data_IF_222965240175
#
_entry.id   IF_222965240175
#
_cell.length_a   1.000
_cell.length_b   1.000
_cell.length_c   1.000
_cell.angle_alpha   90.00
_cell.angle_beta   90.00
_cell.angle_gamma   90.00
#
_symmetry.space_group_name_H-M   'P 1'
#
loop_
_entity.id
_entity.type
_entity.pdbx_description
1 polymer ?
#
# COMPACT_ATOMS: atom_id res chain seq x y z
N UNK A 1 -2.47 27.91 -26.76
CA UNK A 1 -3.72 28.25 -25.25
C UNK A 1 -3.76 26.75 -24.80
N UNK A 2 -4.10 25.54 -25.44
CA UNK A 2 -4.41 24.30 -24.51
C UNK A 2 -3.50 23.79 -23.78
N UNK A 3 -2.03 23.97 -24.17
CA UNK A 3 -1.67 23.64 -23.32
C UNK A 3 -0.59 24.30 -22.05
N UNK A 4 -1.36 25.69 -22.34
CA UNK A 4 -1.22 26.63 -21.27
C UNK A 4 -2.10 26.61 -19.61
N UNK A 5 -2.87 26.14 -20.65
CA UNK A 5 -4.08 26.04 -19.77
C UNK A 5 -4.29 24.82 -18.92
N UNK A 6 -3.62 23.49 -19.68
CA UNK A 6 -3.56 22.64 -18.42
C UNK A 6 -2.42 22.62 -17.46
N UNK A 7 -1.08 23.38 -17.76
CA UNK A 7 0.10 23.65 -16.72
C UNK A 7 -0.82 24.61 -15.71
N UNK A 8 -1.35 25.40 -16.21
CA UNK A 8 -2.27 26.24 -14.90
C UNK A 8 -3.18 25.53 -14.22
N UNK A 9 -4.35 24.85 -14.77
CA UNK A 9 -5.09 23.68 -14.30
C UNK A 9 -4.55 23.36 -12.66
N UNK A 10 -3.34 22.26 -13.70
CA UNK A 10 -2.52 21.36 -12.86
C UNK A 10 -1.82 22.13 -11.41
N UNK A 11 -0.91 23.15 -11.72
CA UNK A 11 -0.84 24.34 -10.89
C UNK A 11 -1.64 24.81 -9.32
N UNK A 12 -3.05 25.12 -10.10
CA UNK A 12 -3.95 25.91 -9.18
C UNK A 12 -4.50 24.62 -8.25
N UNK A 13 -4.70 23.23 -9.03
CA UNK A 13 -4.93 21.92 -7.96
C UNK A 13 -3.76 21.97 -7.06
N UNK A 14 -2.67 21.73 -7.16
CA UNK A 14 -1.29 21.95 -6.64
C UNK A 14 -1.58 22.73 -5.99
N UNK A 15 -1.68 23.83 -5.51
CA UNK A 15 -1.59 24.88 -4.88
C UNK A 15 -2.72 24.96 -3.70
N UNK A 16 -3.70 24.81 -4.14
CA UNK A 16 -4.92 24.28 -3.17
C UNK A 16 -4.97 23.24 -2.48
N UNK A 17 -4.39 22.19 -2.31
CA UNK A 17 -3.92 21.19 -1.93
C UNK A 17 -3.07 21.07 -0.96
N UNK A 18 -2.27 21.97 -0.67
CA UNK A 18 -0.56 21.88 -0.11
C UNK A 18 -1.62 22.66 1.30
N UNK A 19 -1.91 23.86 2.08
CA UNK A 19 -2.05 24.50 3.10
C UNK A 19 -2.73 23.16 4.12
N UNK A 20 -4.06 22.10 3.63
CA UNK A 20 -4.96 21.37 4.41
C UNK A 20 -3.90 20.81 4.85
N UNK A 21 -2.42 19.90 4.03
CA UNK A 21 -2.01 18.79 4.00
C UNK A 21 -1.30 18.99 5.57
N UNK A 22 -0.56 19.87 5.51
CA UNK A 22 0.27 20.33 6.22
C UNK A 22 -0.61 20.92 7.83
N UNK A 23 -1.53 21.23 8.14
CA UNK A 23 -2.26 21.14 9.05
C UNK A 23 -2.81 19.88 9.45
N UNK A 24 -2.79 18.78 8.64
CA UNK A 24 -3.83 17.83 9.11
C UNK A 24 -2.12 16.34 10.00
N UNK A 25 -1.17 17.24 8.96
CA UNK A 25 0.06 15.96 8.85
C UNK A 25 0.40 16.65 10.82
N UNK A 26 0.25 17.89 11.12
CA UNK A 26 0.79 18.09 12.47
C UNK A 26 -0.05 17.43 13.52
N UNK A 27 -1.53 17.50 13.25
CA UNK A 27 -2.30 16.76 14.11
C UNK A 27 -2.28 14.89 14.22
N UNK A 28 -1.71 14.42 13.15
CA UNK A 28 -1.39 13.32 12.90
C UNK A 28 -0.11 13.34 13.92
N UNK A 29 1.17 14.11 13.24
CA UNK A 29 2.19 14.25 14.33
C UNK A 29 1.92 13.75 15.84
N UNK A 30 1.14 14.62 16.24
CA UNK A 30 0.87 14.96 17.87
C UNK A 30 0.15 13.72 18.35
N UNK A 31 -0.87 12.78 17.56
CA UNK A 31 -1.33 11.84 17.74
C UNK A 31 -0.66 10.92 18.14
N UNK A 32 0.82 10.51 17.35
CA UNK A 32 1.54 9.80 17.38
C UNK A 32 2.70 9.97 19.24
N UNK A 33 2.06 10.62 19.64
CA UNK A 33 3.16 10.87 20.97
C UNK A 33 1.60 10.80 22.29
N UNK A 34 0.54 10.76 22.15
CA UNK A 34 0.03 10.09 23.20
C UNK A 34 -0.77 8.69 22.83
N UNK A 35 -1.56 7.78 24.22
CA UNK A 35 -1.90 6.91 24.21
C UNK A 35 -3.59 6.85 22.98
N UNK A 36 -3.48 6.39 22.25
CA UNK A 36 -5.21 6.20 21.07
C UNK A 36 -6.08 6.02 22.28
N UNK A 37 -7.00 7.24 22.07
CA UNK A 37 -8.54 6.78 23.14
C UNK A 37 -8.94 5.88 22.48
N UNK A 38 -8.77 4.63 21.47
CA UNK A 38 -9.53 3.36 21.61
C UNK A 38 -8.90 2.49 22.55
N UNK A 39 -7.43 2.48 22.33
CA UNK A 39 -6.46 1.63 23.32
C UNK A 39 -6.97 1.90 24.81
N UNK A 40 -7.28 3.18 25.34
CA UNK A 40 -7.58 3.44 26.47
C UNK A 40 -9.06 2.83 27.46
N UNK A 41 -9.80 2.76 26.63
CA UNK A 41 -10.83 2.25 26.48
C UNK A 41 -10.39 0.46 27.12
N UNK A 42 -10.00 -0.49 26.84
CA UNK A 42 -9.11 -1.55 26.84
C UNK A 42 -8.67 -1.71 28.35
N UNK A 43 -8.45 -0.79 28.86
CA UNK A 43 -7.84 -0.79 30.30
C UNK A 43 -8.86 -0.36 31.30
N UNK A 44 -8.31 -1.09 32.33
CA UNK A 44 -9.35 -0.59 34.21
C UNK A 44 -9.44 0.81 33.93
N UNK A 45 -10.45 1.64 34.33
CA UNK A 45 -10.51 3.41 34.22
C UNK A 45 -11.16 3.17 35.89
N UNK A 46 -11.32 4.14 36.06
CA UNK A 46 -11.91 4.78 37.32
C UNK A 46 -12.05 6.26 37.22
N UNK A 47 -13.18 7.02 38.03
CA UNK A 47 -13.20 7.90 37.87
C UNK A 47 -13.02 8.24 39.47
N UNK A 48 -12.32 9.16 40.36
CA UNK A 48 -12.06 9.44 41.78
C UNK A 48 -13.40 10.50 42.14
N UNK A 49 -13.83 9.75 43.03
CA UNK A 49 -14.79 11.02 43.77
C UNK A 49 -14.88 11.18 45.17
N UNK A 50 -14.09 10.98 45.89
CA UNK A 50 -13.22 11.30 47.07
C UNK A 50 -12.93 13.26 46.83
N UNK A 51 -13.72 13.91 47.56
CA UNK A 51 -13.64 15.14 47.02
C UNK A 51 -12.11 15.63 47.56
N UNK A 52 -11.51 15.28 48.85
CA UNK A 52 -9.72 15.54 48.99
C UNK A 52 -9.18 15.17 48.06
N UNK A 53 -9.44 14.53 47.74
CA UNK A 53 -8.28 13.35 46.93
C UNK A 53 -8.44 14.55 45.73
N UNK A 54 -9.48 14.85 45.20
CA UNK A 54 -9.91 15.32 43.49
C UNK A 54 -9.23 16.96 43.83
N UNK A 55 -8.75 17.87 45.05
CA UNK A 55 -8.27 18.69 45.20
C UNK A 55 -6.75 18.50 44.79
N UNK A 56 -6.56 17.57 46.02
CA UNK A 56 -5.30 17.04 45.81
C UNK A 56 -4.61 16.82 44.47
N UNK A 57 -5.03 16.07 43.48
CA UNK A 57 -5.01 16.24 42.13
C UNK A 57 -4.79 16.97 41.07
N UNK A 58 -5.65 18.38 41.47
CA UNK A 58 -6.06 19.17 40.97
C UNK A 58 -5.02 20.13 41.57
N UNK A 59 -4.41 20.03 42.55
CA UNK A 59 -3.27 21.06 42.73
C UNK A 59 -2.25 20.67 42.30
N UNK A 60 -1.81 19.45 41.63
CA UNK A 60 -0.66 19.07 41.25
C UNK A 60 -0.64 19.25 39.68
N UNK A 61 -1.64 18.78 39.21
CA UNK A 61 -1.99 19.65 37.47
C UNK A 61 -1.76 21.33 37.65
N UNK A 62 -2.35 21.86 38.61
CA UNK A 62 -2.41 23.30 38.46
C UNK A 62 -0.28 24.06 38.77
N UNK A 63 0.15 23.09 39.38
CA UNK A 63 1.35 23.06 40.07
C UNK A 63 2.32 22.88 39.53
N UNK A 64 2.00 21.60 38.11
CA UNK A 64 2.42 21.59 36.68
C UNK A 64 2.67 22.35 35.89
N UNK A 65 1.68 23.35 35.59
CA UNK A 65 1.53 24.52 34.89
C UNK A 65 0.25 24.77 34.05
N UNK A 66 -0.49 23.41 33.99
CA UNK A 66 -1.94 23.78 33.43
C UNK A 66 -2.51 24.39 33.29
N UNK A 67 -3.03 24.84 32.36
CA UNK A 67 -4.10 25.82 32.34
C UNK A 67 -5.31 25.61 32.70
N UNK A 68 -6.31 26.13 33.71
CA UNK A 68 -7.24 26.02 34.63
C UNK A 68 -8.59 25.72 33.64
N UNK A 69 -8.61 26.50 32.86
CA UNK A 69 -9.53 26.43 31.61
C UNK A 69 -9.64 25.07 31.25
N UNK A 70 -8.70 24.17 31.45
CA UNK A 70 -8.00 22.50 30.52
C UNK A 70 -8.09 22.01 31.41
N UNK A 71 -8.61 22.20 33.13
CA UNK A 71 -8.93 21.20 34.13
C UNK A 71 -10.38 21.32 34.80
N UNK A 72 -10.67 19.92 35.26
CA UNK A 72 -12.00 19.75 35.35
C UNK A 72 -11.68 18.99 36.89
N UNK A 73 -11.65 19.41 38.32
CA UNK A 73 -11.76 19.14 39.15
C UNK A 73 -13.10 17.64 39.74
N UNK A 74 -14.09 18.01 38.73
CA UNK A 74 -15.36 16.77 38.70
C UNK A 74 -15.02 15.58 38.40
N UNK A 75 -14.18 15.84 37.00
CA UNK A 75 -13.61 14.73 36.25
C UNK A 75 -12.34 14.31 36.03
N UNK A 76 -12.03 13.41 37.68
CA UNK A 76 -10.45 12.92 37.50
C UNK A 76 -10.85 11.59 37.14
N UNK A 77 -9.74 11.11 36.32
CA UNK A 77 -9.81 9.57 36.42
C UNK A 77 -8.09 9.40 35.97
N UNK A 78 -8.54 7.26 36.38
CA UNK A 78 -6.96 7.25 36.48
C UNK A 78 -7.34 5.90 35.52
N UNK A 79 -6.38 5.63 34.56
CA UNK A 79 -6.30 5.00 33.95
C UNK A 79 -4.93 3.89 34.59
N UNK A 80 -5.46 2.56 34.36
CA UNK A 80 -4.41 1.59 34.91
C UNK A 80 -3.89 0.07 34.16
N UNK A 81 -3.34 -0.89 34.18
CA UNK A 81 -2.83 -1.96 33.92
C UNK A 81 -3.89 -3.10 35.20
N UNK A 82 -4.75 -3.81 34.18
CA UNK A 82 -5.13 -5.01 35.18
C UNK A 82 -4.00 -5.59 36.14
N UNK A 83 -4.37 -5.84 37.80
CA UNK A 83 -3.28 -6.54 38.36
C UNK A 83 -2.96 -8.19 38.07
N UNK A 84 -2.06 -8.59 38.06
CA UNK A 84 -1.87 -10.31 37.45
C UNK A 84 -2.04 -10.30 39.45
N UNK A 85 -2.29 -11.92 39.47
CA UNK A 85 -3.01 -12.38 40.70
C UNK A 85 -2.02 -12.49 41.82
N UNK A 86 -0.77 -12.28 41.38
CA UNK A 86 0.45 -12.05 42.12
C UNK A 86 0.74 -10.44 42.75
N UNK A 87 0.08 -9.73 41.73
CA UNK A 87 -0.10 -8.32 42.36
C UNK A 87 -0.44 -7.89 43.26
N UNK A 88 0.13 -6.76 44.44
CA UNK A 88 -0.26 -6.10 45.43
C UNK A 88 -0.76 -4.60 44.88
N UNK A 89 -0.78 -4.02 43.75
CA UNK A 89 -1.32 -2.65 43.44
C UNK A 89 -1.12 -2.87 42.00
N UNK A 90 -2.16 -1.42 41.64
CA UNK A 90 -2.16 -1.19 40.02
C UNK A 90 -0.87 -0.61 39.52
N UNK A 91 -1.23 -0.81 38.43
CA UNK A 91 0.33 -0.33 37.55
C UNK A 91 -0.70 0.96 36.55
N UNK A 92 -0.77 1.82 37.26
CA UNK A 92 -1.04 3.59 36.73
C UNK A 92 -0.49 3.50 35.79
N UNK A 93 -1.15 4.05 34.43
CA UNK A 93 -0.53 4.11 32.70
C UNK A 93 -0.91 5.32 33.14
N UNK A 94 -1.53 6.63 33.41
CA UNK A 94 -1.66 7.82 33.03
C UNK A 94 -3.26 8.44 34.21
N UNK A 95 -2.82 9.76 34.32
CA UNK A 95 -3.82 10.45 35.54
C UNK A 95 -4.35 11.47 34.74
N UNK A 96 -5.90 11.63 34.12
CA UNK A 96 -6.41 12.82 33.85
C UNK A 96 -7.60 13.71 34.41
N UNK A 97 -7.16 15.13 34.07
CA UNK A 97 -8.06 15.84 35.08
C UNK A 97 -8.36 16.71 34.26
N UNK A 98 -10.30 16.11 33.40
CA UNK A 98 -10.81 17.21 32.23
C UNK A 98 -9.80 16.19 31.01
N UNK A 99 -9.79 17.26 30.34
CA UNK A 99 -9.52 17.07 28.89
C UNK A 99 -7.68 17.20 29.16
N UNK A 100 -6.81 17.54 30.12
CA UNK A 100 -5.54 17.45 30.44
C UNK A 100 -5.51 16.04 31.06
N UNK A 101 -4.04 15.04 30.54
CA UNK A 101 -3.74 14.16 31.08
C UNK A 101 -2.32 14.36 31.77
N UNK A 102 -1.63 13.41 32.43
CA UNK A 102 -0.18 13.19 32.97
C UNK A 102 0.51 11.64 33.62
N UNK A 103 1.64 11.37 33.06
CA UNK A 103 1.97 10.54 33.60
C UNK A 103 2.68 9.81 34.52
N UNK A 104 2.58 9.08 34.93
CA UNK A 104 2.69 8.89 36.68
C UNK A 104 4.00 9.72 37.04
N UNK A 105 4.98 9.14 36.27
CA UNK A 105 6.47 10.08 36.75
C UNK A 105 6.67 11.55 36.69
N UNK A 106 5.72 11.80 36.02
CA UNK A 106 5.80 13.61 36.02
C UNK A 106 4.90 13.60 37.35
N UNK A 107 4.10 13.19 36.96
CA UNK A 107 3.14 13.43 38.53
C UNK A 107 3.56 12.88 39.62
N UNK A 108 4.59 12.30 39.91
CA UNK A 108 5.61 11.90 41.44
C UNK A 108 5.89 13.55 41.67
N UNK A 109 6.62 14.17 40.71
CA UNK A 109 7.33 15.61 41.21
C UNK A 109 6.58 16.57 41.94
N UNK A 110 4.58 16.26 41.81
CA UNK A 110 3.92 17.33 42.56
C UNK A 110 3.11 16.56 43.52
N UNK A 111 3.26 15.36 43.42
CA UNK A 111 2.25 14.33 44.32
C UNK A 111 3.00 13.43 44.78
N UNK A 112 4.29 13.25 45.65
CA UNK A 112 5.12 12.19 46.20
C UNK A 112 4.33 11.06 46.73
N UNK A 113 3.54 10.54 46.73
CA UNK A 113 2.40 9.75 47.89
C UNK A 113 1.31 9.42 47.08
N UNK A 114 1.24 9.87 45.73
CA UNK A 114 0.20 9.06 44.54
C UNK A 114 0.15 7.74 44.70
N UNK A 115 1.02 7.43 44.50
CA UNK A 115 1.17 5.81 44.15
C UNK A 115 1.01 5.10 45.47
N UNK A 116 1.34 5.35 46.31
CA UNK A 116 0.96 4.36 47.72
C UNK A 116 -0.69 5.29 47.84
N UNK A 117 -1.37 5.90 47.47
CA UNK A 117 -2.86 6.38 47.20
C UNK A 117 -3.80 5.59 46.53
N UNK A 118 -3.27 5.53 45.21
CA UNK A 118 -3.88 5.66 44.14
C UNK A 118 -3.54 4.18 43.40
N UNK A 119 -3.10 3.59 43.71
CA UNK A 119 -2.99 2.41 43.31
C UNK A 119 -3.70 1.10 43.86
N UNK A 120 -4.22 1.46 44.98
CA UNK A 120 -4.63 0.74 45.75
C UNK A 120 -3.72 -0.48 46.68
N UNK A 121 -2.60 -0.24 46.46
CA UNK A 121 -1.61 -0.95 47.65
C UNK A 121 -1.93 -1.65 48.45
N UNK A 122 -1.85 -2.98 48.66
CA UNK A 122 -1.91 -3.62 49.75
C UNK A 122 -0.51 -4.91 50.34
N UNK A 123 -0.75 -5.15 51.61
CA UNK A 123 -0.08 -6.04 52.40
C UNK A 123 0.25 -7.43 51.62
N UNK A 124 -1.24 -7.98 51.78
CA UNK A 124 -1.11 -8.97 51.12
C UNK A 124 -2.49 -9.32 50.27
N UNK A 125 -2.74 -10.18 49.32
CA UNK A 125 -3.70 -10.57 48.47
C UNK A 125 -3.70 -8.90 47.27
N UNK A 126 -5.21 -9.20 46.45
CA UNK A 126 -4.76 -8.43 45.22
C UNK A 126 -5.25 -6.88 45.34
N UNK A 127 -5.69 -5.93 44.74
CA UNK A 127 -5.27 -4.94 45.41
C UNK A 127 -6.56 -3.97 45.59
N UNK A 128 -6.68 -3.36 46.29
CA UNK A 128 -8.12 -2.34 47.14
C UNK A 128 -7.82 -1.09 46.93
N UNK A 129 -8.33 -0.45 46.00
CA UNK A 129 -8.69 1.08 46.62
C UNK A 129 -9.21 1.33 47.38
N UNK A 130 -8.66 2.23 48.43
CA UNK A 130 -8.85 3.05 49.83
C UNK A 130 -9.96 4.24 49.92
N UNK A 131 -10.15 4.54 48.91
CA UNK A 131 -10.91 5.74 48.27
C UNK A 131 -12.58 5.57 47.41
N UNK A 132 -13.67 6.60 47.99
CA UNK A 132 -14.33 6.55 46.49
C UNK A 132 -14.43 6.54 45.11
N UNK A 133 -14.48 5.77 44.42
CA UNK A 133 -14.45 5.70 43.03
C UNK A 133 -15.94 5.25 42.21
N UNK A 134 -15.93 5.34 41.16
CA UNK A 134 -16.92 4.51 40.09
C UNK A 134 -15.68 4.11 39.35
N UNK A 135 -15.84 2.82 38.55
CA UNK A 135 -15.01 1.82 37.50
C UNK A 135 -16.02 2.13 37.07
N UNK A 136 -15.20 2.79 35.68
CA UNK A 136 -15.75 2.94 33.86
C UNK A 136 -15.67 1.44 33.75
N UNK A 137 -16.75 0.78 33.07
CA UNK A 137 -16.82 -0.16 32.56
C UNK A 137 -15.77 -0.81 31.63
N UNK A 138 -15.14 -1.66 31.01
CA UNK A 138 -13.85 -1.60 30.31
C UNK A 138 -14.90 -2.45 28.80
N UNK A 139 -14.88 -1.27 27.42
CA UNK A 139 -15.15 -1.48 26.71
C UNK A 139 -14.36 -2.77 25.83
N UNK A 140 -14.75 -4.02 26.01
CA UNK A 140 -13.72 -5.28 25.60
C UNK A 140 -13.67 -4.25 23.98
N UNK A 141 -12.29 -4.43 23.93
CA UNK A 141 -11.77 -4.11 22.39
C UNK A 141 -12.56 -4.75 21.50
N UNK A 142 -12.95 -4.21 20.72
CA UNK A 142 -14.45 -4.77 19.57
C UNK A 142 -13.44 -6.20 19.08
N UNK A 143 -13.97 -7.38 19.87
CA UNK A 143 -13.66 -9.12 19.74
C UNK A 143 -13.51 -8.90 18.12
N UNK A 144 -12.27 -9.22 17.51
CA UNK A 144 -12.22 -9.01 16.35
C UNK A 144 -13.21 -8.59 15.08
N UNK A 145 -13.51 -7.44 14.97
CA UNK A 145 -15.22 -7.30 14.51
C UNK A 145 -15.18 -8.11 13.00
N UNK A 146 -16.44 -8.97 13.39
CA UNK A 146 -17.19 -9.90 12.10
C UNK A 146 -16.63 -8.85 10.66
N UNK A 147 -15.87 -9.70 10.66
CA UNK A 147 -14.88 -9.50 8.95
C UNK A 147 -15.78 -7.90 8.20
N UNK A 148 -15.21 -7.04 8.61
CA UNK A 148 -15.48 -5.69 7.61
C UNK A 148 -15.21 -6.03 6.52
N UNK A 149 -16.86 -6.23 5.58
CA UNK A 149 -16.13 -6.72 4.31
C UNK A 149 -14.95 -6.19 3.60
N UNK A 150 -14.12 -6.87 2.96
CA UNK A 150 -13.05 -5.41 2.26
C UNK A 150 -13.36 -6.03 0.34
N UNK A 151 -12.65 -5.26 0.17
CA UNK A 151 -13.03 -5.58 -1.45
C UNK A 151 -11.80 -6.35 -1.52
N UNK A 152 -10.66 -6.24 -1.10
CA UNK A 152 -9.05 -6.62 -1.30
C UNK A 152 -8.44 -7.35 0.05
N UNK A 153 -7.92 -8.56 0.16
CA UNK A 153 -7.32 -8.87 1.29
C UNK A 153 -6.07 -8.19 1.80
N UNK A 154 -5.51 -7.57 0.73
CA UNK A 154 -4.61 -6.21 1.02
C UNK A 154 -4.96 -5.18 1.47
N UNK A 155 -6.47 -4.77 1.29
CA UNK A 155 -6.72 -3.50 1.84
C UNK A 155 -7.78 -3.76 3.38
N UNK A 156 -7.44 -4.29 4.39
CA UNK A 156 -8.19 -4.41 5.51
C UNK A 156 -8.77 -3.06 5.62
N UNK A 157 -10.05 -3.09 6.09
CA UNK A 157 -11.03 -1.73 6.51
C UNK A 157 -10.12 -1.57 8.51
N UNK A 158 -9.43 -1.36 8.59
CA UNK A 158 -8.40 -0.72 9.82
C UNK A 158 -7.97 0.36 9.75
N UNK A 159 -7.42 1.30 10.57
CA UNK A 159 -7.35 2.58 10.11
C UNK A 159 -5.50 2.34 10.09
N UNK A 160 -4.71 1.35 10.14
CA UNK A 160 -3.71 1.15 10.65
C UNK A 160 -3.81 0.27 9.84
N UNK A 161 -2.38 -0.22 8.78
CA UNK A 161 -2.06 -1.02 7.98
C UNK A 161 -0.84 -0.82 7.38
N UNK A 162 0.27 -1.93 7.98
CA UNK A 162 1.17 -2.57 6.81
C UNK A 162 1.28 -3.57 6.48
N UNK A 163 1.51 -3.68 5.31
CA UNK A 163 1.80 -5.14 4.47
C UNK A 163 2.94 -5.03 3.83
N UNK A 164 4.11 -5.80 4.56
CA UNK A 164 5.09 -6.58 3.68
C UNK A 164 5.24 -7.73 2.54
N UNK A 165 5.72 -7.20 1.95
CA UNK A 165 6.33 -9.16 0.49
C UNK A 165 7.59 -8.41 0.04
N UNK A 166 8.22 -9.08 -0.26
CA UNK A 166 9.07 -9.05 -1.00
C UNK A 166 9.01 -8.07 -2.58
N UNK A 167 7.91 -7.82 -2.99
CA UNK A 167 7.40 -7.15 -4.43
C UNK A 167 6.65 -6.17 -3.86
N UNK A 168 5.43 -5.88 -2.88
CA UNK A 168 4.68 -5.11 -2.40
C UNK A 168 4.57 -4.29 -0.71
N UNK A 169 4.68 -3.63 -0.80
CA UNK A 169 4.80 -2.84 0.34
C UNK A 169 3.35 -1.72 0.21
N UNK A 170 2.29 -2.11 1.11
CA UNK A 170 0.93 -1.40 1.10
C UNK A 170 1.08 -0.59 3.05
N UNK A 171 0.50 0.58 2.54
CA UNK A 171 0.61 1.11 4.23
C UNK A 171 -0.72 2.21 4.27
N UNK A 172 -1.51 1.89 4.78
CA UNK A 172 -2.64 2.68 5.31
C UNK A 172 -2.40 3.89 6.83
N UNK A 173 -2.41 4.63 6.68
CA UNK A 173 -3.00 6.25 7.41
C UNK A 173 -3.82 6.44 7.79
N UNK A 174 -4.30 6.30 8.83
CA UNK A 174 -5.26 7.14 9.31
C UNK A 174 -6.85 6.59 9.01
N UNK A 175 -8.38 6.89 9.15
CA UNK A 175 -9.49 6.59 9.37
C UNK A 175 -9.56 7.47 7.98
N UNK A 176 -8.76 8.27 6.76
CA UNK A 176 -9.44 8.47 5.83
C UNK A 176 -9.20 7.86 4.85
N UNK A 177 -9.14 6.87 4.62
CA UNK A 177 -9.23 5.70 3.00
C UNK A 177 -8.00 5.90 2.59
N UNK A 178 -6.83 6.56 3.10
CA UNK A 178 -5.02 6.92 2.13
C UNK A 178 -4.58 5.96 2.14
N UNK A 179 -4.38 5.23 0.89
CA UNK A 179 -2.83 4.04 0.88
C UNK A 179 -2.07 4.51 -0.38
N UNK A 180 -0.93 4.12 0.45
CA UNK A 180 0.21 4.23 -0.19
C UNK A 180 1.00 3.02 -0.21
N UNK A 181 0.93 2.62 -1.72
CA UNK A 181 1.59 0.99 -2.27
C UNK A 181 2.62 1.46 -3.04
N UNK A 182 3.40 0.59 -2.83
CA UNK A 182 5.08 0.51 -3.33
C UNK A 182 4.92 -1.01 -4.06
N UNK A 183 4.93 -1.30 -4.96
CA UNK A 183 4.85 -2.59 -6.23
C UNK A 183 6.11 -2.64 -7.10
N UNK A 184 6.20 -3.62 -7.29
CA UNK A 184 7.20 -4.20 -8.47
C UNK A 184 6.75 -5.06 -9.51
N UNK A 185 6.34 -4.61 -10.82
CA UNK A 185 6.53 -5.23 -11.71
C UNK A 185 4.91 -4.76 -12.52
N UNK A 186 3.96 -5.71 -13.72
CA UNK A 186 3.18 -5.41 -14.18
C UNK A 186 2.24 -6.24 -14.04
N UNK A 187 1.77 -7.09 -12.90
CA UNK A 187 0.63 -7.83 -12.47
C UNK A 187 -0.55 -7.34 -13.87
N UNK A 188 -0.95 -6.32 -13.75
CA UNK A 188 -2.56 -5.81 -14.45
C UNK A 188 -2.02 -6.03 -16.33
N UNK A 189 -1.29 -6.23 -16.75
CA UNK A 189 -0.86 -6.65 -18.29
C UNK A 189 -0.55 -8.25 -18.57
N UNK A 190 -0.48 -8.78 -17.25
CA UNK A 190 0.66 -10.04 -17.05
C UNK A 190 1.78 -10.37 -17.23
N UNK A 191 2.60 -9.32 -16.87
CA UNK A 191 4.31 -9.32 -16.80
C UNK A 191 4.72 -9.33 -14.94
N UNK A 192 3.92 -10.20 -14.58
CA UNK A 192 5.26 -10.14 -13.23
C UNK A 192 6.00 -10.08 -13.12
N UNK A 193 7.12 -9.54 -12.63
CA UNK A 193 8.50 -9.17 -12.73
C UNK A 193 9.16 -9.71 -13.33
N UNK A 194 8.81 -9.98 -14.85
CA UNK A 194 9.36 -9.61 -15.81
C UNK A 194 10.22 -8.37 -16.94
N UNK A 195 10.08 -7.17 -15.88
CA UNK A 195 10.70 -6.14 -16.05
C UNK A 195 11.84 -6.27 -15.15
N UNK A 196 12.83 -5.46 -15.74
CA UNK A 196 14.46 -5.31 -15.03
C UNK A 196 14.09 -3.96 -14.45
N UNK A 197 14.61 -4.32 -12.97
CA UNK A 197 14.26 -2.96 -12.14
C UNK A 197 12.84 -2.00 -12.05
N UNK A 198 11.54 -2.66 -12.47
CA UNK A 198 10.86 -1.74 -12.11
C UNK A 198 9.84 -1.66 -11.07
N UNK A 199 9.92 -0.50 -10.78
CA UNK A 199 9.14 -0.38 -9.04
C UNK A 199 8.38 0.75 -9.47
N UNK A 200 6.72 0.68 -8.81
CA UNK A 200 6.08 2.03 -8.60
C UNK A 200 5.32 2.03 -7.66
N UNK A 201 5.68 3.91 -7.10
CA UNK A 201 5.07 4.36 -6.18
C UNK A 201 2.94 4.60 -6.45
N UNK A 202 2.34 4.61 -5.80
CA UNK A 202 0.88 4.57 -5.97
C UNK A 202 -0.13 5.40 -4.91
N UNK A 203 -0.80 5.93 -4.76
CA UNK A 203 -1.44 6.59 -3.56
C UNK A 203 -2.82 6.31 -3.95
N UNK A 204 -3.63 5.60 -3.49
CA UNK A 204 -5.30 5.94 -3.39
C UNK A 204 -6.18 6.68 -2.54
N UNK A 205 -6.54 7.34 -3.52
CA UNK A 205 -7.16 8.93 -3.05
C UNK A 205 -8.74 8.48 -2.73
N UNK A 206 -9.29 8.51 -1.29
CA UNK A 206 -11.12 8.62 -1.89
C UNK A 206 -11.61 9.56 -2.02
N UNK A 207 -12.20 9.89 -2.83
CA UNK A 207 -13.14 10.64 -3.54
C UNK A 207 -14.19 11.34 -3.19
N UNK A 208 -14.85 10.15 -2.70
CA UNK A 208 -16.42 10.09 -2.97
C UNK A 208 -16.64 8.88 -1.86
N UNK A 209 -17.63 9.50 -0.77
CA UNK A 209 -18.18 8.88 0.21
C UNK A 209 -19.45 7.88 -0.67
N UNK A 210 -19.19 6.73 0.13
CA UNK A 210 -20.90 5.86 0.08
C UNK A 210 -21.61 6.85 1.33
N UNK A 211 -23.29 7.12 0.27
CA UNK A 211 -23.71 7.22 1.25
C UNK A 211 -24.94 6.70 1.59
N UNK A 212 -24.72 5.30 1.22
CA UNK A 212 -25.82 3.80 1.50
C UNK A 212 -25.49 3.48 2.50
N UNK A 213 -26.16 3.39 3.53
CA UNK A 213 -25.64 2.76 5.10
C UNK A 213 -25.79 1.49 5.13
N UNK A 214 -26.55 0.52 4.26
CA UNK A 214 -25.98 -0.73 3.90
C UNK A 214 -24.86 -1.21 3.88
N UNK A 215 -24.42 -0.40 2.15
CA UNK A 215 -23.08 -1.25 1.39
C UNK A 215 -22.04 -0.24 2.19
N UNK A 216 -22.00 1.06 3.15
CA UNK A 216 -20.85 1.69 3.92
C UNK A 216 -20.19 1.13 4.13
N UNK A 217 -20.32 -0.50 4.95
CA UNK A 217 -19.66 -0.57 5.85
C UNK A 217 -18.70 -1.70 5.79
N UNK A 218 -19.32 -1.83 3.84
CA UNK A 218 -17.64 -2.67 3.64
C UNK A 218 -17.29 -1.93 1.90
N UNK A 219 -17.72 -1.33 1.75
CA UNK A 219 -17.83 0.00 0.46
C UNK A 219 -17.89 1.51 1.21
N UNK A 220 -16.75 2.06 1.77
CA UNK A 220 -16.86 3.44 2.48
C UNK A 220 -16.77 4.30 1.38
N UNK A 221 -16.76 3.96 0.03
CA UNK A 221 -16.05 4.94 -0.64
C UNK A 221 -16.71 4.50 -2.34
N UNK A 222 -17.73 5.28 -2.74
CA UNK A 222 -17.42 4.91 -4.36
C UNK A 222 -16.87 5.02 -5.68
N UNK A 223 -16.07 6.32 -5.16
CA UNK A 223 -14.97 6.31 -5.89
C UNK A 223 -13.56 6.43 -5.38
N UNK A 224 -12.57 6.51 -5.97
CA UNK A 224 -11.30 6.56 -5.52
C UNK A 224 -10.46 6.17 -6.75
N UNK A 225 -9.58 7.86 -6.79
CA UNK A 225 -8.48 7.90 -7.58
C UNK A 225 -6.95 7.28 -7.07
N UNK A 226 -6.29 6.63 -7.85
CA UNK A 226 -5.10 6.56 -7.96
C UNK A 226 -4.06 7.39 -8.83
N UNK A 227 -2.78 7.69 -8.08
CA UNK A 227 -1.80 8.72 -8.74
C UNK A 227 -0.60 8.32 -8.27
N UNK A 228 0.53 8.05 -9.30
CA UNK A 228 1.66 7.10 -8.80
C UNK A 228 2.46 7.71 -9.68
N UNK A 229 4.05 7.59 -9.41
CA UNK A 229 4.94 7.19 -10.59
C UNK A 229 6.20 6.16 -10.55
N UNK A 230 6.27 5.42 -11.46
CA UNK A 230 6.60 4.44 -11.67
C UNK A 230 8.50 4.68 -12.20
N UNK A 231 9.68 3.87 -11.89
CA UNK A 231 11.02 4.40 -11.22
C UNK A 231 11.59 3.07 -11.72
N UNK A 232 12.70 3.07 -12.15
CA UNK A 232 13.88 1.98 -11.67
C UNK A 232 14.73 1.96 -10.73
N UNK A 233 14.36 0.31 -10.45
CA UNK A 233 15.80 0.51 -9.07
C UNK A 233 16.69 -0.36 -9.59
N UNK A 234 18.13 -0.06 -9.55
CA UNK A 234 19.13 -1.15 -9.68
C UNK A 234 19.81 -1.57 -8.34
N UNK A 235 19.19 -1.86 -7.63
CA UNK A 235 19.44 -3.00 -6.31
C UNK A 235 18.65 -3.85 -5.62
N UNK A 236 18.80 -4.08 -4.77
CA UNK A 236 17.98 -5.34 -3.46
C UNK A 236 17.82 -6.18 -4.25
N UNK A 237 17.01 -6.45 -5.03
CA UNK A 237 16.75 -8.07 -5.47
C UNK A 237 17.21 -8.16 -7.10
N UNK A 238 18.28 -7.46 -7.63
CA UNK A 238 18.45 -6.97 -9.02
C UNK A 238 19.36 -6.60 -9.44
N UNK A 239 20.45 -6.83 -8.41
CA UNK A 239 22.12 -7.22 -8.43
C UNK A 239 23.09 -8.33 -8.30
N UNK A 240 23.07 -8.67 -9.60
CA UNK A 240 24.02 -10.46 -9.73
C UNK A 240 23.04 -11.55 -8.89
N UNK A 241 22.24 -12.06 -9.71
CA UNK A 241 21.46 -13.18 -9.37
C UNK A 241 21.99 -14.69 -8.67
N UNK A 242 23.68 -14.21 -8.65
CA UNK A 242 24.51 -15.64 -8.75
C UNK A 242 24.86 -15.72 -7.26
N UNK A 243 24.31 -16.77 -6.57
CA UNK A 243 24.44 -16.68 -5.51
C UNK A 243 23.40 -16.32 -4.30
N UNK A 244 22.41 -15.85 -4.62
CA UNK A 244 21.15 -14.95 -3.68
C UNK A 244 20.81 -15.43 -3.10
N UNK A 245 19.36 -15.10 -2.49
CA UNK A 245 18.57 -15.86 -1.65
C UNK A 245 17.39 -16.08 -2.52
N UNK A 246 17.22 -14.93 -3.79
CA UNK A 246 16.14 -15.13 -4.15
C UNK A 246 16.71 -15.78 -6.18
N UNK A 247 17.85 -16.16 -6.08
CA UNK A 247 18.54 -16.77 -7.73
C UNK A 247 17.64 -18.50 -7.85
N UNK A 248 16.14 -18.61 -7.37
CA UNK A 248 14.72 -19.08 -8.39
C UNK A 248 13.98 -18.48 -8.86
N UNK A 249 14.10 -17.11 -8.65
CA UNK A 249 13.36 -16.44 -9.30
C UNK A 249 13.87 -16.16 -10.97
N UNK A 250 13.17 -16.16 -12.02
CA UNK A 250 13.22 -15.98 -13.09
C UNK A 250 13.99 -14.54 -14.02
N UNK A 251 14.99 -15.00 -14.79
CA UNK A 251 15.70 -13.77 -15.12
C UNK A 251 14.88 -12.98 -15.94
N UNK A 252 14.83 -11.53 -15.48
CA UNK A 252 13.56 -10.50 -16.65
C UNK A 252 14.75 -10.13 -17.73
N UNK A 253 13.94 -9.80 -18.76
CA UNK A 253 13.81 -10.00 -20.45
C UNK A 253 13.08 -8.52 -20.75
N UNK A 254 12.33 -7.77 -20.23
CA UNK A 254 11.64 -6.90 -21.07
C UNK A 254 12.63 -5.98 -19.41
N UNK A 255 12.26 -4.55 -20.44
CA UNK A 255 13.08 -3.32 -19.71
C UNK A 255 11.62 -2.16 -19.20
N UNK A 256 12.00 -1.64 -18.08
CA UNK A 256 11.09 -0.75 -17.88
C UNK A 256 11.65 0.88 -18.63
N UNK A 257 10.76 1.88 -19.25
CA UNK A 257 11.11 3.15 -19.90
C UNK A 257 11.92 3.23 -18.99
N UNK A 258 12.67 3.96 -19.66
CA UNK A 258 14.09 5.06 -19.34
C UNK A 258 13.27 6.44 -18.51
N UNK A 259 13.73 6.84 -17.76
CA UNK A 259 12.93 8.19 -16.88
C UNK A 259 11.35 8.37 -16.88
N UNK A 260 11.43 7.14 -16.11
CA UNK A 260 9.75 6.98 -15.36
C UNK A 260 8.16 6.74 -16.48
N UNK A 261 7.20 6.47 -15.48
CA UNK A 261 6.21 6.91 -15.84
C UNK A 261 4.92 7.04 -14.81
N UNK A 262 3.98 8.25 -15.64
CA UNK A 262 2.96 8.41 -14.85
C UNK A 262 1.96 7.49 -14.84
N UNK A 263 1.69 6.85 -13.52
CA UNK A 263 0.35 6.08 -13.35
C UNK A 263 -1.03 6.83 -12.70
N UNK A 264 -1.97 6.55 -13.41
CA UNK A 264 -3.28 6.90 -12.94
C UNK A 264 -4.25 6.07 -13.08
N UNK A 265 -5.45 6.35 -11.97
CA UNK A 265 -6.29 5.20 -12.03
C UNK A 265 -7.44 5.59 -11.68
N UNK A 266 -8.67 5.19 -11.98
CA UNK A 266 -9.68 5.28 -10.39
C UNK A 266 -10.76 3.78 -10.59
N UNK A 267 -11.22 3.86 -9.19
CA UNK A 267 -12.55 2.86 -9.54
C UNK A 267 -13.44 3.07 -8.80
N UNK A 268 -14.33 3.54 -9.71
CA UNK A 268 -15.94 4.07 -9.54
C UNK A 268 -17.17 2.83 -9.49
N UNK A 269 -17.40 2.59 -8.30
CA UNK A 269 -18.48 1.58 -8.11
C UNK A 269 -19.94 2.53 -8.09
N UNK A 270 -20.95 2.19 -8.83
CA UNK A 270 -22.28 2.23 -9.11
C UNK A 270 -22.73 2.72 -8.28
N UNK A 271 -23.89 3.86 -8.25
CA UNK A 271 -24.43 4.26 -6.65
C UNK A 271 -25.47 3.60 -6.33
N UNK A 272 -26.18 2.65 -7.16
CA UNK A 272 -27.54 2.47 -7.37
C UNK A 272 -27.21 0.58 -7.39
N UNK A 273 -26.20 0.04 -7.42
CA UNK A 273 -25.84 -1.39 -7.55
C UNK A 273 -24.09 -1.12 -7.66
N UNK A 274 -23.90 -1.17 -5.88
CA UNK A 274 -22.72 -1.23 -5.29
C UNK A 274 -21.80 -1.89 -5.48
N UNK A 275 -22.50 -3.45 -6.05
CA UNK A 275 -22.17 -4.69 -6.28
C UNK A 275 -21.00 -4.71 -7.02
N UNK A 276 -21.06 -3.41 -8.39
CA UNK A 276 -20.72 -3.66 -9.65
C UNK A 276 -19.83 -2.05 -9.94
N UNK A 277 -19.11 -2.16 -10.84
CA UNK A 277 -18.40 -0.18 -11.12
C UNK A 277 -17.66 -0.95 -12.47
N UNK A 278 -16.68 0.43 -12.31
CA UNK A 278 -16.07 0.34 -13.80
C UNK A 278 -14.44 0.59 -12.94
N UNK A 279 -13.29 0.08 -13.46
CA UNK A 279 -11.93 0.37 -12.73
C UNK A 279 -11.39 0.83 -14.69
N UNK A 280 -10.54 1.70 -14.16
CA UNK A 280 -8.99 2.10 -15.05
C UNK A 280 -8.05 2.31 -14.77
N UNK A 281 -7.14 1.89 -15.23
CA UNK A 281 -5.95 2.24 -14.71
C UNK A 281 -4.84 2.40 -16.56
N UNK A 282 -3.79 3.31 -16.23
CA UNK A 282 -3.13 3.74 -17.64
C UNK A 282 -1.78 4.38 -16.59
N UNK A 283 -0.56 3.71 -17.22
CA UNK A 283 0.52 4.22 -17.10
C UNK A 283 1.19 4.92 -18.20
N UNK A 284 1.66 5.85 -18.32
CA UNK A 284 2.39 6.39 -19.40
C UNK A 284 3.94 7.21 -19.22
N UNK A 285 4.71 6.64 -20.40
CA UNK A 285 6.14 7.10 -20.17
C UNK A 285 6.44 8.27 -20.45
N UNK A 286 7.20 8.88 -19.51
CA UNK A 286 7.41 10.55 -19.13
C UNK A 286 8.01 11.22 -20.30
N UNK A 287 9.10 10.50 -21.07
CA UNK A 287 10.11 10.54 -22.15
C UNK A 287 10.54 9.65 -23.42
N UNK A 288 10.65 10.08 -24.09
CA UNK A 288 11.22 8.80 -25.39
C UNK A 288 12.51 9.00 -25.32
N UNK A 289 12.97 7.49 -25.20
CA UNK A 289 14.44 6.74 -24.69
C UNK A 289 15.24 7.61 -25.72
N UNK A 290 15.25 7.75 -26.91
CA UNK A 290 15.80 8.17 -28.11
C UNK A 290 17.24 8.75 -28.09
N UNK A 291 18.22 8.48 -28.02
CA UNK A 291 19.56 9.24 -27.67
C UNK A 291 20.23 8.98 -26.16
N UNK A 292 19.42 8.13 -25.36
CA UNK A 292 19.65 7.78 -24.15
C UNK A 292 20.96 6.95 -24.08
N UNK A 293 21.76 6.86 -23.27
CA UNK A 293 22.92 5.83 -22.94
C UNK A 293 22.28 5.37 -21.67
N UNK A 294 22.37 3.88 -22.07
CA UNK A 294 21.35 2.33 -21.41
C UNK A 294 22.85 1.46 -20.89
N UNK A 295 22.91 1.36 -19.56
CA UNK A 295 23.87 0.65 -18.97
C UNK A 295 23.32 -0.88 -18.99
N UNK A 296 23.70 -1.37 -19.41
CA UNK A 296 23.97 -3.19 -19.90
C UNK A 296 24.31 -3.70 -19.19
N UNK A 297 24.42 -3.53 -17.83
CA UNK A 297 24.56 -4.47 -16.85
C UNK A 297 23.05 -4.12 -16.04
N UNK A 298 22.80 -3.61 -16.30
CA UNK A 298 20.91 -3.26 -15.45
C UNK A 298 19.97 -3.32 -16.31
N UNK A 299 20.53 -3.66 -17.94
CA UNK A 299 19.23 -3.95 -18.63
C UNK A 299 19.18 -5.07 -19.20
N UNK A 300 18.14 -5.87 -19.51
CA UNK A 300 18.15 -7.03 -20.83
C UNK A 300 18.17 -6.49 -22.06
N UNK A 301 19.21 -7.25 -23.41
CA UNK A 301 19.10 -6.77 -24.55
C UNK A 301 19.49 -8.16 -25.35
N UNK A 302 18.98 -8.05 -26.51
CA UNK A 302 19.54 -8.90 -27.49
C UNK A 302 20.80 -9.02 -28.02
N UNK A 303 21.62 -9.57 -28.12
CA UNK A 303 22.86 -9.16 -29.14
C UNK A 303 22.22 -9.30 -30.50
N UNK A 304 23.08 -8.34 -31.38
CA UNK A 304 22.79 -7.64 -32.94
C UNK A 304 23.08 -9.32 -33.56
N UNK A 305 23.81 -10.33 -33.07
CA UNK A 305 24.30 -11.49 -33.23
C UNK A 305 22.96 -12.66 -33.63
N UNK A 306 22.10 -12.46 -32.74
CA UNK A 306 20.94 -13.18 -32.48
C UNK A 306 20.00 -12.41 -33.84
N UNK A 307 19.77 -10.99 -33.32
CA UNK A 307 18.99 -10.33 -34.22
C UNK A 307 19.60 -9.96 -35.84
N UNK A 308 19.47 -10.91 -36.38
CA UNK A 308 19.77 -10.25 -37.93
C UNK A 308 18.84 -9.70 -38.97
N UNK A 309 17.47 -9.74 -38.35
CA UNK A 309 16.75 -8.98 -39.17
C UNK A 309 16.69 -7.59 -38.88
N UNK A 310 17.43 -6.91 -37.72
CA UNK A 310 17.59 -5.72 -37.57
C UNK A 310 18.85 -5.06 -38.23
N UNK A 311 18.81 -4.08 -38.81
CA UNK A 311 20.18 -3.50 -39.79
C UNK A 311 20.04 -1.90 -39.97
N UNK A 312 21.55 -1.71 -39.82
CA UNK A 312 21.00 -0.21 -40.44
C UNK A 312 20.92 0.01 -41.98
N UNK A 313 20.85 0.35 -43.30
CA UNK A 313 20.91 0.58 -44.46
C UNK A 313 21.59 1.23 -44.76
N UNK A 314 22.12 2.40 -43.50
CA UNK A 314 22.77 3.69 -44.22
C UNK A 314 24.19 3.22 -43.38
N UNK A 315 24.70 2.15 -43.18
CA UNK A 315 26.06 1.69 -42.48
C UNK A 315 26.63 2.85 -41.71
N UNK A 316 26.27 3.68 -41.23
CA UNK A 316 26.69 4.35 -40.12
C UNK A 316 26.73 4.11 -38.36
N UNK A 317 26.10 3.23 -38.00
CA UNK A 317 25.28 2.90 -36.56
C UNK A 317 26.00 1.36 -37.17
N UNK A 318 27.05 1.52 -35.46
CA UNK A 318 28.04 0.26 -35.64
C UNK A 318 27.18 0.03 -34.12
N UNK A 319 25.81 -0.94 -34.75
CA UNK A 319 24.56 -2.00 -34.31
C UNK A 319 25.19 -3.04 -32.90
N UNK A 320 24.80 -2.65 -31.81
CA UNK A 320 25.24 -4.01 -30.82
C UNK A 320 24.68 -4.97 -30.13
N UNK A 321 22.90 -4.55 -30.11
CA UNK A 321 21.84 -5.28 -29.54
C UNK A 321 20.43 -4.83 -29.77
N UNK A 322 19.59 -4.98 -29.44
CA UNK A 322 18.20 -4.94 -29.54
C UNK A 322 17.37 -4.65 -28.30
N UNK A 323 17.07 -3.71 -28.01
CA UNK A 323 16.41 -3.99 -26.39
C UNK A 323 15.01 -3.45 -26.67
N UNK A 324 13.99 -3.70 -25.78
CA UNK A 324 12.56 -4.03 -25.68
C UNK A 324 12.43 -3.57 -24.72
N UNK A 325 11.68 -1.99 -25.05
CA UNK A 325 11.10 -0.97 -23.86
C UNK A 325 9.79 -1.75 -23.28
N UNK A 326 9.23 -1.43 -22.53
CA UNK A 326 7.87 -1.35 -21.74
C UNK A 326 7.14 0.01 -21.80
N UNK A 327 6.28 0.37 -22.72
CA UNK A 327 5.85 1.99 -22.89
C UNK A 327 4.84 2.30 -22.36
N UNK A 328 3.88 2.68 -22.76
CA UNK A 328 2.08 2.74 -22.16
C UNK A 328 1.99 1.63 -21.84
N UNK A 329 0.94 1.10 -20.85
CA UNK A 329 -0.05 0.46 -20.92
C UNK A 329 -0.88 1.30 -19.84
N UNK A 330 -2.44 0.33 -20.39
CA UNK A 330 -3.70 0.70 -19.17
C UNK A 330 -4.88 -0.44 -19.74
N UNK A 331 -5.79 -0.26 -18.95
CA UNK A 331 -6.75 -1.36 -19.14
C UNK A 331 -8.03 -0.17 -18.35
N UNK A 332 -8.99 -0.85 -19.11
CA UNK A 332 -10.20 -0.70 -18.31
C UNK A 332 -11.21 -1.87 -18.22
N UNK A 333 -11.92 -1.65 -17.16
CA UNK A 333 -12.61 -3.03 -16.91
C UNK A 333 -13.80 -3.16 -16.21
N UNK A 334 -15.35 -3.55 -16.60
CA UNK A 334 -16.76 -3.72 -15.52
C UNK A 334 -16.02 -4.61 -14.20
N UNK A 335 -16.54 -4.46 -13.34
CA UNK A 335 -16.48 -5.12 -12.44
C UNK A 335 -17.44 -5.49 -11.45
N UNK A 336 -17.49 -6.87 -10.97
CA UNK A 336 -18.63 -7.87 -10.11
C UNK A 336 -18.35 -8.09 -8.89
N UNK A 337 -18.95 -7.85 -7.82
CA UNK A 337 -18.12 -8.47 -6.90
C UNK A 337 -19.93 -9.35 -6.21
N UNK A 338 -19.87 -10.68 -6.23
CA UNK A 338 -20.56 -11.49 -5.78
C UNK A 338 -20.23 -11.53 -4.42
N UNK A 339 -21.16 -11.34 -3.44
CA UNK A 339 -21.05 -11.64 -1.70
C UNK A 339 -22.26 -13.04 -2.13
N UNK A 340 -21.79 -14.10 -0.94
CA UNK A 340 -22.38 -15.54 -0.88
C UNK A 340 -23.26 -15.19 0.11
N UNK A 341 -23.13 -14.02 1.00
CA UNK A 341 -23.67 -13.63 1.96
C UNK A 341 -23.32 -12.14 2.71
N UNK A 342 -24.82 -11.52 2.01
CA UNK A 342 -24.70 -9.92 2.30
C UNK A 342 -24.71 -9.45 3.75
N UNK A 343 -24.85 -10.24 4.70
CA UNK A 343 -25.32 -10.01 5.90
C UNK A 343 -24.25 -10.54 6.57
N UNK A 344 -23.25 -11.29 6.16
CA UNK A 344 -22.34 -11.77 6.62
C UNK A 344 -20.49 -11.82 5.53
N UNK A 345 -20.53 -10.89 4.86
CA UNK A 345 -20.09 -10.89 3.86
C UNK A 345 -18.52 -11.27 3.82
N UNK A 346 -18.21 -12.26 4.07
CA UNK A 346 -17.02 -13.57 4.47
C UNK A 346 -16.33 -13.92 2.81
N UNK A 347 -17.41 -13.71 2.21
CA UNK A 347 -16.88 -14.69 0.79
C UNK A 347 -17.63 -14.23 -0.17
N UNK A 348 -16.32 -13.95 -0.77
CA UNK A 348 -16.92 -13.29 -2.34
C UNK A 348 -16.23 -13.77 -3.88
N UNK A 349 -16.95 -13.73 -4.83
CA UNK A 349 -16.04 -13.83 -6.10
C UNK A 349 -16.41 -12.40 -6.64
N UNK A 350 -14.91 -11.65 -7.28
CA UNK A 350 -15.40 -11.00 -8.07
C UNK A 350 -14.58 -10.65 -9.32
N UNK A 351 -15.36 -10.64 -10.54
CA UNK A 351 -15.27 -11.08 -11.81
C UNK A 351 -14.72 -9.16 -12.68
N UNK A 352 -14.09 -9.13 -13.07
CA UNK A 352 -13.44 -8.07 -14.04
C UNK A 352 -13.55 -8.47 -15.53
N UNK A 353 -13.88 -7.56 -16.15
CA UNK A 353 -14.05 -7.80 -17.88
C UNK A 353 -13.54 -6.74 -18.34
N UNK A 354 -13.01 -6.44 -19.26
CA UNK A 354 -12.87 -5.67 -20.13
C UNK A 354 -12.03 -5.36 -21.73
N UNK A 355 -11.36 -4.38 -21.27
CA UNK A 355 -9.98 -4.09 -22.55
C UNK A 355 -8.63 -3.11 -21.84
N UNK A 356 -7.70 -4.41 -22.22
CA UNK A 356 -6.07 -4.07 -21.85
C UNK A 356 -5.34 -3.81 -22.88
N UNK A 357 -4.44 -2.50 -23.30
CA UNK A 357 -3.52 -2.24 -23.76
C UNK A 357 -1.95 -2.12 -23.44
N UNK A 358 -1.19 -2.59 -24.23
CA UNK A 358 0.14 -2.07 -23.60
C UNK A 358 0.97 -2.43 -24.92
N UNK A 359 2.06 -1.76 -25.04
CA UNK A 359 2.98 -1.48 -26.21
C UNK A 359 4.52 -1.39 -25.87
N UNK A 360 5.48 -2.27 -26.46
CA UNK A 360 6.42 -2.58 -26.10
C UNK A 360 6.83 -2.00 -27.94
N UNK A 361 8.27 -1.17 -27.26
CA UNK A 361 8.91 -0.78 -28.64
C UNK A 361 10.59 -1.50 -28.34
N UNK A 362 11.20 -2.15 -29.43
CA UNK A 362 12.65 -2.10 -29.83
C UNK A 362 13.20 -1.07 -30.08
N UNK A 363 14.74 -0.96 -29.42
CA UNK A 363 15.43 0.00 -29.74
C UNK A 363 16.21 -1.03 -30.22
N UNK A 364 16.79 -0.65 -31.13
CA UNK A 364 18.66 -0.82 -31.72
C UNK A 364 19.37 0.04 -30.51
N UNK A 365 20.38 -0.50 -30.19
CA UNK A 365 21.58 -0.05 -29.07
C UNK A 365 23.18 -0.10 -29.91
N UNK A 366 23.38 1.18 -30.48
CA UNK A 366 24.83 1.15 -31.55
C UNK A 366 25.88 1.92 -30.37
N UNK A 367 27.08 1.93 -30.80
CA UNK A 367 28.23 2.56 -29.89
C UNK A 367 28.36 3.94 -30.04
N UNK A 368 28.43 4.54 -29.25
CA UNK A 368 28.71 6.77 -30.13
C UNK A 368 30.34 6.48 -28.82
N UNK A 369 31.40 7.12 -29.48
CA UNK A 369 32.41 7.21 -29.30
C UNK A 369 32.56 8.32 -28.54
N UNK A 370 32.55 8.83 -27.15
CA UNK A 370 32.57 10.56 -26.84
C UNK A 370 33.84 10.71 -26.43
N UNK A 371 34.95 10.21 -26.51
CA UNK A 371 36.08 10.23 -26.41
C UNK A 371 36.71 8.76 -26.93
N UNK A 372 38.49 8.70 -27.65
CA UNK A 372 38.91 7.76 -27.59
C UNK A 372 38.90 6.45 -26.68
N UNK A 373 38.63 6.57 -25.54
CA UNK A 373 38.40 5.55 -24.21
C UNK A 373 37.23 4.76 -23.78
N UNK A 374 35.84 5.25 -24.15
CA UNK A 374 34.70 5.46 -23.82
C UNK A 374 34.03 5.39 -24.20
N UNK A 375 33.88 3.87 -24.98
CA UNK A 375 32.37 3.61 -25.59
C UNK A 375 31.05 3.98 -24.81
N UNK A 376 29.61 4.99 -25.17
CA UNK A 376 28.55 4.69 -24.23
C UNK A 376 27.60 3.78 -25.53
N UNK A 377 26.58 2.81 -24.90
CA UNK A 377 25.46 2.13 -26.15
C UNK A 377 24.41 3.06 -25.71
N UNK A 378 24.08 3.68 -26.89
CA UNK A 378 22.90 5.10 -26.82
C UNK A 378 21.49 3.91 -27.88
N UNK A 379 20.63 4.27 -27.48
CA UNK A 379 19.23 4.03 -28.04
C UNK A 379 18.83 4.93 -29.21
N UNK A 380 18.55 4.08 -30.42
CA UNK A 380 17.81 4.15 -31.38
C UNK A 380 16.45 3.99 -31.62
N UNK A 381 15.82 4.10 -32.00
CA UNK A 381 14.65 3.78 -33.57
C UNK A 381 14.52 4.73 -34.43
N UNK A 382 15.27 5.04 -35.02
CA UNK A 382 15.22 6.02 -36.02
C UNK A 382 14.94 5.41 -37.10
N UNK A 383 13.97 6.40 -38.46
CA UNK A 383 13.35 5.25 -39.43
C UNK A 383 14.26 4.85 -40.52
N UNK A 384 15.67 5.41 -40.10
CA UNK A 384 16.62 3.82 -40.99
C UNK A 384 17.09 2.84 -40.49
N UNK A 385 16.79 2.58 -39.41
CA UNK A 385 16.98 1.21 -38.71
C UNK A 385 15.52 0.44 -39.18
N UNK A 386 15.95 -0.99 -39.74
CA UNK A 386 14.94 -1.55 -40.04
C UNK A 386 14.77 -2.95 -39.54
N UNK A 387 14.11 -3.64 -39.12
CA UNK A 387 13.71 -4.82 -38.36
C UNK A 387 13.19 -4.83 -37.10
N UNK A 388 13.14 -3.67 -36.58
CA UNK A 388 12.85 -3.32 -35.16
C UNK A 388 11.32 -3.36 -34.62
N UNK A 389 10.85 -4.06 -33.51
CA UNK A 389 9.37 -4.87 -33.68
C UNK A 389 8.70 -3.79 -32.81
N UNK A 390 7.74 -3.60 -33.54
CA UNK A 390 6.39 -3.00 -32.29
C UNK A 390 5.39 -3.98 -31.89
N UNK A 391 5.46 -4.11 -30.52
CA UNK A 391 4.43 -5.21 -30.03
C UNK A 391 3.27 -4.34 -29.66
N UNK A 392 2.58 -4.42 -29.64
CA UNK A 392 0.74 -3.72 -29.14
C UNK A 392 0.26 -5.21 -29.68
N UNK A 393 -1.48 -4.29 -29.40
CA UNK A 393 -2.50 -5.29 -29.39
C UNK A 393 -2.79 -5.39 -30.80
N UNK A 394 -2.86 -6.31 -31.99
CA UNK A 394 -3.41 -6.58 -33.02
C UNK A 394 -4.26 -7.67 -33.22
N UNK A 395 -4.91 -8.31 -32.26
CA UNK A 395 -5.72 -9.86 -32.27
C UNK A 395 -6.95 -9.33 -30.96
N UNK A 396 -7.81 -9.87 -30.95
CA UNK A 396 -8.72 -9.50 -30.06
C UNK A 396 -8.60 -10.38 -28.55
N UNK A 397 -8.11 -11.46 -28.75
CA UNK A 397 -7.22 -12.12 -27.62
C UNK A 397 -5.85 -10.92 -26.91
N UNK A 398 -5.59 -10.71 -27.55
CA UNK A 398 -4.67 -9.10 -26.99
C UNK A 398 -5.32 -8.25 -26.20
N UNK A 399 -6.23 -7.72 -26.19
CA UNK A 399 -7.29 -6.73 -25.87
C UNK A 399 -7.97 -7.00 -25.14
N UNK A 400 -8.59 -8.57 -25.08
CA UNK A 400 -9.16 -9.10 -23.89
C UNK A 400 -8.47 -9.31 -22.33
N UNK A 401 -9.05 -8.18 -21.49
CA UNK A 401 -8.53 -8.47 -19.79
C UNK A 401 -9.74 -9.38 -19.30
N UNK A 402 -9.48 -10.40 -18.51
CA UNK A 402 -10.22 -10.62 -17.53
C UNK A 402 -9.45 -11.35 -16.39
N UNK A 403 -10.39 -11.23 -15.13
CA UNK A 403 -10.15 -11.27 -13.81
C UNK A 403 -10.95 -11.88 -12.92
N UNK A 404 -10.90 -13.38 -12.46
CA UNK A 404 -11.97 -13.76 -11.66
C UNK A 404 -11.25 -13.93 -10.59
N UNK A 405 -11.54 -13.67 -9.33
CA UNK A 405 -10.84 -13.40 -7.95
C UNK A 405 -11.92 -14.38 -7.21
N UNK A 406 -11.49 -15.12 -5.97
CA UNK A 406 -12.20 -16.07 -5.09
C UNK A 406 -11.62 -15.23 -3.61
N UNK A 407 -12.27 -14.58 -2.59
CA UNK A 407 -11.76 -14.14 -1.20
C UNK A 407 -12.51 -14.63 -0.29
N UNK A 408 -11.90 -15.27 0.80
CA UNK A 408 -12.19 -15.46 2.36
C UNK A 408 -11.89 -14.33 3.11
N UNK A 409 -12.60 -13.51 3.86
CA UNK A 409 -12.11 -12.53 4.98
C UNK A 409 -12.47 -13.14 6.20
N UNK A 410 -12.86 -14.30 6.44
CA UNK A 410 -12.76 -14.93 7.85
C UNK A 410 -11.44 -14.56 8.24
N UNK A 411 -11.30 -15.06 9.85
CA UNK A 411 -10.28 -15.24 10.85
C UNK A 411 -9.46 -16.07 10.56
N UNK A 412 -9.35 -16.34 8.84
CA UNK A 412 -8.31 -17.25 8.24
C UNK A 412 -8.13 -16.61 6.70
N UNK A 413 -8.00 -15.31 6.13
CA UNK A 413 -8.55 -14.80 5.38
C UNK A 413 -7.36 -15.52 3.93
N UNK A 414 -8.09 -15.90 2.60
CA UNK A 414 -7.39 -16.72 2.00
C UNK A 414 -7.58 -16.33 0.59
N UNK A 415 -7.06 -17.08 -0.74
CA UNK A 415 -7.92 -16.72 -2.07
C UNK A 415 -6.88 -17.11 -2.86
N UNK A 416 -7.84 -16.85 -4.26
CA UNK A 416 -6.96 -17.20 -5.64
C UNK A 416 -7.43 -16.26 -6.66
N UNK A 417 -6.75 -15.87 -7.62
CA UNK A 417 -7.37 -15.28 -8.66
C UNK A 417 -6.67 -15.50 -10.09
N UNK A 418 -7.66 -15.94 -10.62
CA UNK A 418 -7.02 -15.92 -12.34
C UNK A 418 -7.40 -14.89 -13.29
N UNK A 419 -6.32 -14.35 -14.23
CA UNK A 419 -6.45 -13.55 -14.60
C UNK A 419 -5.86 -13.92 -16.32
N UNK A 420 -6.86 -13.09 -17.28
CA UNK A 420 -6.17 -13.58 -18.33
C UNK A 420 -5.97 -12.10 -19.23
N UNK A 421 -4.77 -11.35 -19.50
CA UNK A 421 -4.78 -10.35 -20.06
C UNK A 421 -3.40 -10.54 -21.40
N UNK A 422 -3.36 -9.97 -22.45
CA UNK A 422 -2.42 -9.63 -23.44
C UNK A 422 -1.91 -11.08 -23.93
N UNK A 423 -2.79 -12.28 -23.67
CA UNK A 423 -2.86 -13.56 -24.01
C UNK A 423 -2.14 -14.53 -23.11
N UNK A 424 -1.82 -13.91 -21.74
CA UNK A 424 -0.70 -14.11 -20.64
C UNK A 424 -2.08 -14.85 -20.29
N UNK A 425 -2.17 -16.14 -19.33
CA UNK A 425 -2.68 -16.66 -18.13
C UNK A 425 -1.80 -16.32 -16.68
N UNK A 426 -1.93 -15.53 -15.32
CA UNK A 426 -1.92 -15.41 -14.38
C UNK A 426 -2.67 -15.74 -13.37
N UNK A 427 -2.29 -16.96 -12.72
CA UNK A 427 -2.40 -17.45 -11.28
C UNK A 427 -2.04 -16.51 -10.42
N UNK A 428 -2.81 -16.09 -9.59
CA UNK A 428 -2.59 -15.89 -7.83
C UNK A 428 -3.47 -16.45 -7.06
N UNK A 429 -2.01 -17.16 -5.79
CA UNK A 429 -2.72 -17.95 -4.29
C UNK A 429 -2.55 -17.07 -3.49
N UNK A 430 -2.89 -16.85 -2.70
CA UNK A 430 -2.97 -16.49 -1.08
C UNK A 430 -2.97 -17.10 0.58
N UNK A 431 -2.08 -17.32 1.45
CA UNK A 431 -2.82 -18.19 2.14
C UNK A 431 -2.05 -17.98 3.51
N UNK A 432 -2.87 -18.08 4.40
CA UNK A 432 -2.28 -17.74 6.14
C UNK A 432 -1.49 -19.10 6.17
N UNK A 433 -0.58 -18.96 7.11
CA UNK A 433 0.52 -20.13 7.39
C UNK A 433 0.86 -19.87 9.05
N UNK A 434 0.55 -18.30 9.51
CA UNK A 434 0.36 -18.37 11.28
C UNK A 434 -0.27 -16.93 11.47
N UNK A 435 -1.64 -17.56 12.27
CA UNK A 435 -2.24 -16.38 12.10
C UNK A 435 -3.08 -15.39 10.99
N UNK A 436 -3.28 -14.36 11.36
CA UNK A 436 -3.77 -13.02 10.60
C UNK A 436 -2.47 -12.63 10.12
N UNK A 437 -1.65 -12.83 10.56
CA UNK A 437 -0.30 -11.76 9.95
C UNK A 437 0.68 -12.06 9.03
N UNK A 438 0.93 -13.42 9.34
CA UNK A 438 1.97 -14.36 8.17
C UNK A 438 1.01 -14.68 6.77
N UNK A 439 1.45 -14.47 5.93
CA UNK A 439 0.80 -15.39 4.96
C UNK A 439 2.37 -15.61 3.27
N UNK A 440 1.79 -16.80 3.04
CA UNK A 440 2.30 -16.92 1.80
C UNK A 440 1.56 -16.66 0.54
N UNK A 441 1.93 -16.15 -0.75
CA UNK A 441 1.36 -15.26 -1.64
C UNK A 441 2.62 -16.14 -2.83
N UNK A 442 1.95 -16.82 -3.64
CA UNK A 442 2.19 -17.66 -5.00
C UNK A 442 1.55 -17.12 -6.17
N UNK A 443 3.09 -17.11 -7.00
CA UNK A 443 1.98 -16.67 -8.33
C UNK A 443 2.90 -17.31 -9.46
N UNK A 444 1.58 -17.93 -10.94
CA UNK A 444 2.33 -18.21 -11.67
C UNK A 444 1.64 -17.72 -13.23
N UNK A 445 2.15 -17.41 -13.93
CA UNK A 445 1.94 -17.01 -15.51
C UNK A 445 2.79 -17.46 -16.64
N UNK A 446 1.89 -17.53 -17.55
CA UNK A 446 2.75 -18.30 -18.64
C UNK A 446 1.52 -17.90 -19.85
N UNK A 447 2.78 -17.31 -21.02
CA UNK A 447 1.92 -16.84 -22.37
C UNK A 447 1.06 -18.07 -22.45
N UNK A 448 -0.13 -17.55 -23.90
CA UNK A 448 -0.69 -18.78 -24.22
C UNK A 448 -0.36 -18.54 -25.78
N UNK A 449 0.27 -17.41 -26.40
CA UNK A 449 0.88 -17.82 -27.73
C UNK A 449 2.20 -18.20 -28.10
N UNK A 450 2.27 -17.79 -28.99
CA UNK A 450 4.10 -18.15 -28.92
C UNK A 450 4.62 -16.94 -28.48
N UNK A 451 5.81 -17.61 -27.79
CA UNK A 451 6.79 -16.50 -26.95
C UNK A 451 7.38 -15.70 -27.39
N UNK A 452 7.37 -13.99 -26.96
CA UNK A 452 7.72 -12.73 -27.65
C UNK A 452 9.46 -13.45 -26.91
N UNK A 453 10.33 -12.62 -27.56
CA UNK A 453 11.77 -12.69 -27.32
C UNK A 453 12.15 -12.44 -25.74
N UNK A 454 11.53 -11.21 -25.56
CA UNK A 454 11.11 -10.58 -24.01
C UNK A 454 10.56 -11.20 -22.83
N UNK A 455 10.15 -12.45 -23.17
CA UNK A 455 8.99 -13.35 -22.09
C UNK A 455 9.55 -14.34 -21.76
N UNK A 456 9.25 -14.86 -20.35
CA UNK A 456 9.36 -15.96 -20.25
C UNK A 456 8.17 -17.44 -20.19
N UNK A 457 8.54 -18.43 -20.55
CA UNK A 457 7.40 -19.99 -20.83
C UNK A 457 6.52 -19.58 -19.60
N UNK A 458 7.83 -20.00 -18.55
CA UNK A 458 6.53 -20.35 -17.33
C UNK A 458 7.27 -19.48 -15.98
N UNK A 459 6.90 -18.91 -15.50
CA UNK A 459 7.24 -17.88 -14.78
C UNK A 459 6.85 -18.23 -13.21
N UNK A 460 7.09 -18.64 -12.18
CA UNK A 460 6.62 -18.82 -10.94
C UNK A 460 7.03 -17.96 -10.04
N UNK A 461 6.56 -17.77 -8.66
CA UNK A 461 7.41 -17.01 -7.66
C UNK A 461 6.03 -17.39 -6.34
N UNK A 462 7.15 -17.48 -5.16
CA UNK A 462 6.53 -17.48 -3.67
C UNK A 462 6.98 -16.81 -2.88
N UNK A 463 6.49 -15.80 -2.50
CA UNK A 463 6.73 -14.50 -1.26
C UNK A 463 6.08 -14.77 -0.07
N UNK A 464 6.76 -14.32 0.90
CA UNK A 464 6.54 -14.53 2.38
C UNK A 464 5.37 -12.99 2.58
N UNK A 465 4.21 -12.84 2.85
CA UNK A 465 3.66 -11.51 3.30
C UNK A 465 3.20 -11.28 5.01
N UNK A 466 3.79 -10.19 4.88
CA UNK A 466 3.52 -9.94 6.46
C UNK A 466 2.47 -8.89 6.71
N UNK A 467 1.38 -9.08 7.24
CA UNK A 467 0.26 -7.98 7.39
C UNK A 467 0.34 -7.69 9.15
N UNK A 468 0.74 -6.42 9.44
CA UNK A 468 0.66 -5.58 11.10
C UNK A 468 -1.11 -4.64 10.63
N UNK A 469 -1.80 -4.86 12.06
CA UNK A 469 -2.80 -4.02 11.68
C UNK A 469 -3.04 -3.58 13.06
N UNK A 470 -3.00 -1.86 12.96
CA UNK A 470 -2.98 -1.48 14.39
C UNK A 470 -4.38 -0.82 14.43
#
# INVERSE_FOLDING_TARGET
MRKIMRKVLLLVLFISLSPFCFAQLKNTIDSLTSIDPIVMRSFPRWKVLEKNLNKNIYAAFVTAGYKEKDLDIQNIQILAVEPDSTDVEYNIILISCGPSSMKPMDFLLYMRDFKDILSGKTKKGPPKLNYQYEMIPYEEPPSPSQAEAIISYKEPNTNYVIILSLYEQILKVGSEGYWLRSSTGYDAIGYPFWTSGDSKITMKIPLVENIDSASRKYLPYILNAYLGYGYNINSGLFADKKGTILGWVPERRLNFSTGGKIIAGADFFLPFFTDAGISFNVEIPLHDPQGEGIDTLKNFFENITSRPDVIDPTGTLTLTGVLPLLRSSGQVSLFYTYWFNKERPENFIKINLGLNYNEILEFAMYETLENKFTTYRTLTREDNIEGLRYYKPNELGDWLYFKIEYGNQSLKPFGFSLQYSNQILLGNIYLPIFGNWFYLEAKYATPLRELKPFEVKHFYMISPVLRFTL
#
